data_IF_300887824076
#
_entry.id   IF_300887824076
#
_cell.length_a   1.000
_cell.length_b   1.000
_cell.length_c   1.000
_cell.angle_alpha   90.00
_cell.angle_beta   90.00
_cell.angle_gamma   90.00
#
_symmetry.space_group_name_H-M   'P 1'
#
loop_
_entity.id
_entity.type
_entity.pdbx_description
1 polymer ?
#
# COMPACT_ATOMS: atom_id res chain seq x y z
N UNK A 1 -12.41 -2.90 -14.91
CA UNK A 1 -13.79 -3.75 -13.86
C UNK A 1 -14.85 -2.95 -14.38
N UNK A 2 -15.75 -3.88 -15.11
CA UNK A 2 -17.18 -3.97 -15.38
C UNK A 2 -17.96 -5.11 -15.76
N UNK A 3 -17.41 -6.17 -15.34
CA UNK A 3 -18.48 -8.17 -14.89
C UNK A 3 -17.47 -7.72 -13.25
N UNK A 4 -18.82 -8.04 -12.49
CA UNK A 4 -18.31 -8.87 -10.92
C UNK A 4 -17.43 -7.62 -10.04
N UNK A 5 -17.05 -6.36 -10.33
CA UNK A 5 -16.50 -5.16 -9.38
C UNK A 5 -17.19 -4.63 -9.90
N UNK A 6 -16.99 -3.61 -8.58
CA UNK A 6 -17.96 -2.33 -7.97
C UNK A 6 -17.08 -1.32 -8.48
N UNK A 7 -18.12 -0.29 -8.44
CA UNK A 7 -17.07 1.11 -8.78
C UNK A 7 -16.20 0.91 -7.72
N UNK A 8 -15.80 0.70 -6.71
CA UNK A 8 -14.87 0.51 -5.63
C UNK A 8 -14.08 -0.48 -6.17
N UNK A 9 -14.07 -1.33 -6.62
CA UNK A 9 -13.07 -2.17 -7.08
C UNK A 9 -12.90 -3.20 -6.41
N UNK A 10 -13.99 -3.52 -5.45
CA UNK A 10 -13.47 -4.78 -4.65
C UNK A 10 -15.44 -5.17 -4.55
N UNK A 11 -15.11 -5.92 -3.48
CA UNK A 11 -17.02 -6.18 -2.95
C UNK A 11 -17.47 -5.35 -1.75
N UNK A 12 -18.62 -5.25 -2.34
CA UNK A 12 -19.13 -3.71 -1.68
C UNK A 12 -19.85 -4.88 -0.30
N UNK A 13 -19.04 -4.88 0.48
CA UNK A 13 -19.15 -5.80 1.92
C UNK A 13 -18.25 -4.68 3.25
N UNK A 14 -18.75 -4.91 4.63
CA UNK A 14 -18.59 -4.09 5.72
C UNK A 14 -16.83 -4.37 5.63
N UNK A 15 -16.03 -5.44 5.39
CA UNK A 15 -14.86 -6.28 5.36
C UNK A 15 -13.76 -5.39 4.22
N UNK A 16 -14.34 -5.17 3.29
CA UNK A 16 -13.96 -4.59 2.64
C UNK A 16 -14.44 -3.13 1.66
N UNK A 17 -14.72 -2.19 3.16
CA UNK A 17 -14.98 -0.92 3.14
C UNK A 17 -13.88 -0.26 3.93
N UNK A 18 -13.59 1.51 3.21
CA UNK A 18 -12.61 2.21 3.68
C UNK A 18 -10.92 1.82 4.33
N UNK A 19 -11.02 1.75 5.41
CA UNK A 19 -9.53 1.70 6.30
C UNK A 19 -9.54 -0.33 6.04
N UNK A 20 -10.60 -1.04 6.26
CA UNK A 20 -10.63 -2.48 5.92
C UNK A 20 -10.01 -3.46 4.86
N UNK A 21 -9.77 -2.52 4.02
CA UNK A 21 -9.22 -2.65 2.41
C UNK A 21 -7.36 -2.81 2.21
N UNK A 22 -7.32 -3.65 2.05
CA UNK A 22 -7.48 -4.88 1.13
C UNK A 22 -8.22 -5.68 1.55
N UNK A 23 -7.28 -6.70 2.72
CA UNK A 23 -7.47 -7.66 4.21
C UNK A 23 -6.38 -7.15 4.76
N UNK A 24 -6.32 -7.70 6.13
CA UNK A 24 -5.89 -7.40 7.01
C UNK A 24 -4.14 -8.13 6.73
N UNK A 25 -4.60 -9.24 5.96
CA UNK A 25 -2.94 -9.61 5.57
C UNK A 25 -2.09 -8.78 4.38
N UNK A 26 -3.37 -8.06 3.80
CA UNK A 26 -2.32 -7.53 2.91
C UNK A 26 -2.43 -6.05 3.21
N UNK A 27 -2.19 -5.62 4.48
CA UNK A 27 -2.71 -4.15 4.65
C UNK A 27 -0.69 -3.79 4.51
N UNK A 28 0.06 -4.11 4.32
CA UNK A 28 1.51 -3.64 3.96
C UNK A 28 1.48 -3.60 2.78
N UNK A 29 0.50 -4.26 1.64
CA UNK A 29 0.54 -3.89 0.39
C UNK A 29 1.26 -5.10 0.03
N UNK A 30 2.22 -6.12 -0.30
CA UNK A 30 2.40 -7.30 0.63
C UNK A 30 2.01 -8.70 0.32
N UNK A 31 2.10 -9.07 -1.08
CA UNK A 31 1.56 -10.28 -1.67
C UNK A 31 2.21 -11.59 -1.07
N UNK A 32 1.34 -13.03 -1.05
CA UNK A 32 2.28 -14.02 -0.17
C UNK A 32 3.07 -14.60 -1.90
N UNK A 33 2.86 -14.00 -3.07
CA UNK A 33 3.60 -14.28 -4.00
C UNK A 33 5.19 -12.88 -4.00
N UNK A 34 6.15 -13.88 -3.68
CA UNK A 34 7.43 -12.82 -3.58
C UNK A 34 7.68 -11.88 -4.52
N UNK A 35 8.12 -10.71 -4.49
CA UNK A 35 8.24 -9.60 -5.37
C UNK A 35 6.69 -9.13 -5.99
N UNK A 36 6.00 -9.69 -5.56
CA UNK A 36 4.43 -9.04 -6.19
C UNK A 36 4.31 -8.25 -5.14
N UNK A 37 3.61 -6.91 -5.63
CA UNK A 37 3.17 -6.01 -4.73
C UNK A 37 1.46 -5.13 -5.04
N UNK A 38 0.67 -5.26 -4.18
CA UNK A 38 -0.65 -4.34 -4.28
C UNK A 38 0.07 -3.05 -4.59
N UNK A 39 -0.66 -2.42 -6.00
CA UNK A 39 -0.59 -1.26 -6.01
C UNK A 39 -1.86 -0.64 -7.06
N UNK A 40 -2.93 -0.46 -6.25
CA UNK A 40 -4.50 0.05 -6.95
C UNK A 40 -4.94 0.76 -6.31
N UNK A 41 -5.22 2.19 -6.74
CA UNK A 41 -5.49 3.12 -6.31
C UNK A 41 -7.43 3.12 -5.83
N UNK A 42 -7.88 2.19 -6.22
CA UNK A 42 -9.36 1.89 -5.95
C UNK A 42 -9.44 0.69 -4.56
N UNK A 43 -8.98 -0.38 -4.70
CA UNK A 43 -8.72 -1.39 -3.89
C UNK A 43 -7.65 -1.60 -2.59
N UNK A 44 -6.81 -0.78 -2.83
CA UNK A 44 -5.69 -0.25 -1.40
C UNK A 44 -6.35 0.80 -1.15
N UNK A 45 -6.25 0.74 0.54
CA UNK A 45 -6.47 1.76 1.68
C UNK A 45 -4.99 2.85 1.49
N UNK A 46 -5.32 4.55 1.41
CA UNK A 46 -6.84 4.80 1.20
C UNK A 46 -7.68 4.83 0.35
N UNK A 47 -7.56 4.42 -0.53
CA UNK A 47 -8.28 4.56 -1.54
C UNK A 47 -9.32 5.45 -2.11
N UNK A 48 -10.44 4.99 -2.57
CA UNK A 48 -11.17 6.75 -3.12
C UNK A 48 -10.37 7.52 -3.78
N UNK A 49 -10.09 7.51 -5.02
CA UNK A 49 -9.49 7.45 -5.71
C UNK A 49 -7.79 8.83 -5.34
N UNK A 50 -7.71 7.91 -4.44
CA UNK A 50 -6.12 9.02 -3.21
C UNK A 50 -4.86 8.50 -4.22
N UNK A 51 -5.01 8.98 -5.30
CA UNK A 51 -3.81 8.45 -6.79
C UNK A 51 -2.35 8.47 -6.14
N UNK A 52 -2.14 9.22 -5.93
CA UNK A 52 -0.67 9.04 -5.61
C UNK A 52 -0.32 8.55 -3.98
N UNK A 53 -1.10 8.04 -3.16
CA UNK A 53 -1.01 8.11 -1.69
C UNK A 53 -0.83 6.65 -1.56
N UNK A 54 -1.36 5.76 -2.77
CA UNK A 54 -1.21 4.48 -2.85
C UNK A 54 0.76 4.29 -3.54
N UNK A 55 0.71 4.77 -4.34
CA UNK A 55 2.38 4.56 -4.90
C UNK A 55 3.37 5.29 -3.35
N UNK A 56 2.81 6.10 -2.99
CA UNK A 56 4.02 6.92 -1.95
C UNK A 56 3.96 5.84 -0.54
N UNK A 57 2.64 4.79 -0.28
CA UNK A 57 2.57 4.59 0.87
C UNK A 57 3.44 2.98 0.34
N UNK A 58 3.17 2.25 -1.01
CA UNK A 58 3.66 1.21 -1.28
C UNK A 58 5.76 1.91 -1.52
N UNK A 59 5.91 2.71 -2.13
CA UNK A 59 7.52 3.29 -1.83
C UNK A 59 8.36 3.12 -0.25
N UNK A 60 7.82 3.16 0.72
CA UNK A 60 7.73 3.16 2.14
C UNK A 60 8.28 1.22 2.09
N UNK A 61 7.26 0.83 1.88
CA UNK A 61 7.05 -0.64 1.62
C UNK A 61 8.26 -1.54 0.60
N UNK A 62 8.48 -0.82 -0.54
CA UNK A 62 9.90 -1.24 -1.25
C UNK A 62 10.73 -0.64 -0.31
N UNK A 63 11.30 0.44 -0.01
CA UNK A 63 12.28 0.49 1.12
C UNK A 63 12.52 -0.38 1.88
N UNK A 64 11.59 -0.73 2.79
CA UNK A 64 12.01 -1.98 3.80
C UNK A 64 12.39 -3.11 2.83
N UNK A 65 11.84 -3.32 1.95
CA UNK A 65 12.22 -4.79 1.71
C UNK A 65 13.72 -4.56 0.54
N UNK A 66 14.25 -3.64 0.81
CA UNK A 66 15.76 -3.25 0.11
C UNK A 66 15.43 -3.60 -1.38
N UNK A 67 14.63 -2.95 -2.10
CA UNK A 67 14.23 -3.19 -3.26
C UNK A 67 14.79 -1.53 -4.28
N UNK A 68 14.20 -0.78 -3.17
CA UNK A 68 14.63 0.87 -3.32
C UNK A 68 15.51 1.33 -2.79
N UNK A 69 16.42 2.25 -2.80
CA UNK A 69 17.03 2.95 -2.15
C UNK A 69 16.34 4.48 -2.25
N UNK A 70 15.92 5.04 -0.89
CA UNK A 70 15.49 6.42 -0.83
C UNK A 70 16.61 7.78 -1.78
N UNK A 71 16.22 8.28 -2.54
CA UNK A 71 16.98 9.39 -3.29
C UNK A 71 16.61 10.47 -2.17
N UNK A 72 17.32 11.44 -2.78
CA UNK A 72 17.54 13.04 -2.10
C UNK A 72 16.23 13.64 -2.24
N UNK A 73 15.22 12.97 -2.69
CA UNK A 73 13.79 13.82 -2.84
C UNK A 73 12.98 13.11 -2.22
N UNK A 74 13.38 11.89 -1.54
CA UNK A 74 12.32 11.18 -0.37
C UNK A 74 11.92 11.71 1.00
N UNK A 75 11.30 12.33 1.12
CA UNK A 75 10.72 12.15 2.15
C UNK A 75 9.27 11.15 3.44
N UNK A 76 9.76 10.12 4.09
CA UNK A 76 8.53 9.56 4.39
C UNK A 76 7.60 10.64 4.86
N UNK A 77 6.58 9.37 5.31
CA UNK A 77 5.07 10.23 6.11
C UNK A 77 5.45 9.90 7.42
N UNK A 78 5.05 11.76 8.28
CA UNK A 78 5.36 11.74 9.27
C UNK A 78 4.28 10.43 10.27
N UNK A 79 3.52 10.32 9.82
CA UNK A 79 2.79 8.64 9.87
C UNK A 79 2.91 7.74 9.58
N UNK A 80 4.52 7.19 9.08
CA UNK A 80 4.71 5.76 8.71
C UNK A 80 5.35 5.52 9.70
N UNK A 81 4.94 3.84 9.45
CA UNK A 81 5.03 3.43 10.80
C UNK A 81 5.97 1.90 10.25
N UNK A 82 7.25 2.21 10.73
CA UNK A 82 8.33 1.14 10.37
C UNK A 82 8.39 -0.58 10.74
N UNK A 83 8.05 -1.17 9.56
CA UNK A 83 7.93 -2.72 9.97
C UNK A 83 9.12 -3.23 10.95
N UNK A 84 8.85 -3.79 12.05
CA UNK A 84 10.24 -4.11 13.02
C UNK A 84 10.54 -5.33 11.94
N UNK A 85 11.74 -5.42 12.05
CA UNK A 85 13.19 -6.28 11.34
C UNK A 85 13.30 -5.90 10.12
N UNK A 86 12.56 -5.00 9.49
CA UNK A 86 12.73 -4.01 8.09
C UNK A 86 13.66 -3.02 8.39
N UNK A 87 14.11 -2.60 6.63
CA UNK A 87 15.07 -1.35 6.80
C UNK A 87 13.77 -0.20 7.24
N UNK A 88 14.12 0.73 7.90
CA UNK A 88 13.40 2.10 7.77
C UNK A 88 13.32 2.81 6.63
N UNK A 89 12.67 2.92 5.89
CA UNK A 89 11.93 4.23 5.01
C UNK A 89 12.28 5.33 5.47
N UNK A 90 12.46 5.78 6.73
CA UNK A 90 12.75 7.00 7.45
C UNK A 90 14.67 7.24 7.05
N UNK A 91 15.02 8.55 6.07
CA UNK A 91 16.50 8.83 6.07
C UNK A 91 17.36 8.50 6.99
N UNK A 92 18.25 7.91 7.09
CA UNK A 92 19.49 8.17 7.96
C UNK A 92 20.45 9.21 7.73
#
# INVERSE_FOLDING_TARGET
GLIGGTWCGTRHCDDQWGENRPIPELARYRTPIEGLYLCNQTACHPGGLALMAIPYNLMHILIEDGLVEPGKWWYPSPWYIPQQGKISAIPR
#
